data_IF_448033308523
#
_entry.id   IF_448033308523
#
_cell.length_a   1.000
_cell.length_b   1.000
_cell.length_c   1.000
_cell.angle_alpha   90.00
_cell.angle_beta   90.00
_cell.angle_gamma   90.00
#
_symmetry.space_group_name_H-M   'P 1'
#
loop_
_entity.id
_entity.type
_entity.pdbx_description
1 polymer ?
#
# COMPACT_ATOMS: atom_id res chain seq x y z
N UNK A 1 -4.57 -14.59 -0.33
CA UNK A 1 -5.40 -14.45 -0.99
C UNK A 1 -6.78 -15.66 -1.13
N UNK A 2 -6.17 -16.61 -0.99
CA UNK A 2 -7.34 -17.86 -1.11
C UNK A 2 -8.20 -17.45 -0.21
N UNK A 3 -7.76 -17.14 1.14
CA UNK A 3 -9.09 -17.39 2.52
C UNK A 3 -9.99 -16.39 1.97
N UNK A 4 -10.00 -14.89 1.13
CA UNK A 4 -10.93 -14.13 0.71
C UNK A 4 -12.05 -14.90 -0.10
N UNK A 5 -11.72 -15.85 -1.13
CA UNK A 5 -12.76 -16.30 -1.72
C UNK A 5 -12.11 -17.44 -2.84
N UNK A 6 -13.16 -18.81 -2.77
CA UNK A 6 -12.30 -19.84 -3.55
C UNK A 6 -11.81 -20.07 -4.65
N UNK A 7 -12.60 -18.81 -5.13
CA UNK A 7 -12.60 -18.56 -6.88
C UNK A 7 -10.80 -17.74 -6.88
N UNK A 8 -9.92 -17.32 -6.07
CA UNK A 8 -8.82 -16.73 -6.15
C UNK A 8 -7.71 -17.70 -6.47
N UNK A 9 -8.27 -19.24 -6.66
CA UNK A 9 -7.08 -20.14 -7.28
C UNK A 9 -7.70 -20.67 -8.05
N UNK A 10 -6.92 -21.46 -8.52
CA UNK A 10 -7.75 -22.46 -9.98
C UNK A 10 -8.44 -23.26 -9.25
N UNK A 11 -8.17 -24.47 -8.05
CA UNK A 11 -8.63 -25.18 -7.20
C UNK A 11 -8.58 -24.62 -5.61
N UNK A 12 -9.27 -24.58 -4.67
CA UNK A 12 -9.38 -24.27 -3.47
C UNK A 12 -8.59 -25.15 -2.75
N UNK A 13 -8.88 -26.26 -2.93
CA UNK A 13 -8.55 -27.99 -2.25
C UNK A 13 -6.92 -28.24 -2.50
N UNK A 14 -6.90 -27.77 -3.88
CA UNK A 14 -5.41 -28.65 -3.91
C UNK A 14 -4.22 -27.15 -4.00
N UNK A 15 -4.96 -25.50 -3.70
CA UNK A 15 -3.97 -24.66 -3.85
C UNK A 15 -4.28 -23.63 -3.01
N UNK A 16 -3.52 -22.65 -2.64
CA UNK A 16 -3.72 -21.56 -1.64
C UNK A 16 -2.95 -20.42 -1.61
N UNK A 17 -3.02 -19.27 -1.45
CA UNK A 17 -2.05 -18.10 -2.30
C UNK A 17 -1.30 -16.90 -0.88
N UNK A 18 -0.26 -16.21 -1.11
CA UNK A 18 -0.01 -15.53 -0.15
C UNK A 18 0.39 -14.59 -0.43
N UNK A 19 -0.21 -13.37 -0.34
CA UNK A 19 0.07 -12.03 -0.63
C UNK A 19 1.13 -11.33 0.14
N UNK A 20 2.29 -11.16 -0.21
CA UNK A 20 3.28 -9.93 0.30
C UNK A 20 3.31 -9.01 0.34
N UNK A 21 3.54 -8.01 1.35
CA UNK A 21 3.44 -6.52 0.65
C UNK A 21 5.29 -6.17 1.23
N UNK A 22 6.03 -5.36 0.58
CA UNK A 22 7.26 -5.12 0.94
C UNK A 22 7.17 -3.37 0.78
N UNK A 23 7.50 -2.74 1.70
CA UNK A 23 8.59 -1.19 1.64
C UNK A 23 9.41 -1.34 1.30
N UNK A 24 9.87 -0.52 0.35
CA UNK A 24 11.69 0.06 -0.19
C UNK A 24 11.61 1.68 -0.09
N UNK A 25 12.86 1.87 -0.35
CA UNK A 25 12.91 3.72 -0.55
C UNK A 25 12.72 3.97 -1.79
N UNK A 26 12.70 4.98 -2.57
CA UNK A 26 12.25 5.69 -3.58
C UNK A 26 13.67 4.95 -4.16
N UNK A 27 15.36 5.18 -3.80
CA UNK A 27 16.01 5.61 -4.72
C UNK A 27 16.60 4.07 -4.69
N UNK A 28 16.07 2.82 -4.24
CA UNK A 28 16.54 1.79 -3.81
C UNK A 28 16.26 0.74 -5.45
N UNK A 29 17.45 0.29 -5.68
CA UNK A 29 17.10 -0.52 -7.07
C UNK A 29 16.52 -1.84 -6.74
N UNK A 30 15.53 -2.15 -8.02
CA UNK A 30 15.14 -3.28 -7.68
C UNK A 30 15.21 -4.20 -8.38
N UNK A 31 15.73 -5.58 -7.59
CA UNK A 31 16.14 -6.93 -8.39
C UNK A 31 15.44 -7.38 -7.87
N UNK A 32 13.91 -7.94 -8.71
CA UNK A 32 12.77 -8.96 -8.94
C UNK A 32 13.47 -10.12 -8.52
N UNK A 33 14.10 -10.64 -8.93
CA UNK A 33 14.18 -11.77 -8.61
C UNK A 33 15.05 -12.49 -8.00
N UNK A 34 15.83 -11.40 -7.05
CA UNK A 34 16.80 -11.69 -5.83
C UNK A 34 15.66 -11.32 -4.85
N UNK A 35 14.67 -10.33 -5.03
CA UNK A 35 13.72 -10.15 -4.13
C UNK A 35 12.69 -11.40 -3.54
N UNK A 36 12.12 -12.26 -4.87
CA UNK A 36 11.24 -13.22 -5.30
C UNK A 36 11.80 -14.59 -3.94
N UNK A 37 13.29 -14.68 -4.24
CA UNK A 37 13.74 -15.79 -3.48
C UNK A 37 14.19 -15.22 -2.01
N UNK A 38 14.49 -14.25 -1.83
CA UNK A 38 14.66 -13.57 -0.29
C UNK A 38 13.13 -14.06 0.28
N UNK A 39 12.13 -13.42 -0.25
CA UNK A 39 10.61 -13.64 0.46
C UNK A 39 10.10 -15.09 1.03
N UNK A 40 10.68 -15.74 -0.72
CA UNK A 40 10.08 -16.91 0.39
C UNK A 40 10.80 -17.84 0.99
N UNK A 41 12.39 -17.50 1.23
CA UNK A 41 12.97 -17.72 2.20
C UNK A 41 12.71 -17.37 3.66
N UNK A 42 12.46 -16.08 3.69
CA UNK A 42 11.24 -15.59 4.96
C UNK A 42 10.77 -16.06 5.22
N UNK A 43 9.16 -16.17 3.95
CA UNK A 43 8.31 -17.00 4.91
C UNK A 43 8.53 -18.35 5.15
N UNK A 44 9.12 -18.86 4.72
CA UNK A 44 10.08 -20.21 5.39
C UNK A 44 10.75 -20.24 6.66
N UNK A 45 11.42 -19.54 7.17
CA UNK A 45 11.66 -18.77 8.04
C UNK A 45 10.40 -18.47 9.05
N UNK A 46 9.68 -17.93 8.82
CA UNK A 46 8.47 -17.18 9.83
C UNK A 46 7.24 -18.76 9.55
N UNK A 47 7.55 -19.90 8.82
CA UNK A 47 6.94 -20.81 8.86
C UNK A 47 5.43 -20.55 8.14
N UNK A 48 5.72 -19.37 7.21
CA UNK A 48 4.11 -19.29 6.52
C UNK A 48 3.77 -20.37 5.45
N UNK A 49 5.46 -20.65 4.68
CA UNK A 49 5.13 -21.61 3.91
C UNK A 49 6.10 -22.87 4.84
N UNK A 50 5.92 -24.33 4.09
CA UNK A 50 6.89 -24.79 4.12
C UNK A 50 7.84 -25.56 3.53
N UNK A 51 8.96 -26.23 3.79
CA UNK A 51 9.67 -26.64 2.52
C UNK A 51 9.37 -27.73 1.86
N UNK A 52 8.56 -28.33 2.32
CA UNK A 52 7.44 -29.06 1.56
C UNK A 52 7.23 -28.81 0.58
N UNK A 53 6.48 -27.65 0.52
CA UNK A 53 5.00 -26.57 -0.23
C UNK A 53 5.59 -26.51 -1.23
N UNK A 54 5.01 -26.90 -2.66
CA UNK A 54 5.49 -26.77 -3.62
C UNK A 54 4.78 -25.42 -4.62
N UNK A 55 5.98 -24.39 -4.94
CA UNK A 55 5.30 -23.29 -5.32
C UNK A 55 5.51 -23.61 -6.76
N UNK A 56 4.01 -23.45 -7.35
CA UNK A 56 3.52 -23.22 -8.78
C UNK A 56 3.24 -22.01 -9.52
N UNK A 57 3.41 -20.87 -8.65
CA UNK A 57 3.47 -19.69 -9.65
C UNK A 57 3.77 -18.19 -8.76
N UNK A 58 4.59 -17.40 -9.29
CA UNK A 58 5.50 -16.57 -8.30
C UNK A 58 4.80 -15.04 -9.26
N UNK A 59 4.77 -14.01 -8.23
CA UNK A 59 4.16 -13.14 -9.01
C UNK A 59 4.98 -11.91 -8.36
N UNK A 60 5.58 -10.85 -9.36
CA UNK A 60 5.63 -9.59 -8.43
C UNK A 60 5.44 -8.23 -9.41
N UNK A 61 4.44 -7.18 -8.88
CA UNK A 61 4.64 -5.97 -9.22
C UNK A 61 5.21 -4.76 -8.39
N UNK A 62 5.56 -3.81 -8.89
CA UNK A 62 6.48 -3.02 -8.43
C UNK A 62 5.42 -1.49 -8.34
N UNK A 63 5.17 -0.95 -7.70
CA UNK A 63 4.16 0.18 -7.36
C UNK A 63 4.93 1.23 -7.28
N UNK A 64 5.06 2.45 -7.98
CA UNK A 64 6.23 3.58 -8.28
C UNK A 64 5.96 4.58 -6.46
N UNK A 65 4.46 4.51 -6.70
CA UNK A 65 3.77 5.32 -5.34
C UNK A 65 3.31 4.13 -4.37
N UNK A 66 3.55 3.99 -3.18
CA UNK A 66 2.54 3.32 -2.04
C UNK A 66 2.28 3.49 -1.45
N UNK A 67 2.58 4.20 -0.52
CA UNK A 67 2.22 5.26 0.78
C UNK A 67 2.25 6.89 0.46
N UNK A 68 1.09 7.53 0.70
CA UNK A 68 1.53 8.94 0.85
C UNK A 68 1.80 8.89 2.08
N UNK A 69 3.22 9.44 2.50
CA UNK A 69 3.98 9.50 3.84
C UNK A 69 3.39 10.81 5.12
N UNK A 70 3.06 10.56 6.32
CA UNK A 70 2.24 12.00 6.77
C UNK A 70 3.82 12.45 7.36
N UNK A 71 4.50 13.26 6.79
CA UNK A 71 5.77 14.14 6.91
C UNK A 71 5.26 14.83 7.73
N UNK A 72 6.38 15.55 8.84
CA UNK A 72 5.61 17.12 9.73
C UNK A 72 5.18 18.44 9.09
N UNK A 73 6.00 18.38 7.80
CA UNK A 73 5.21 19.76 7.34
C UNK A 73 4.34 19.39 6.16
N UNK A 74 3.79 18.03 6.22
CA UNK A 74 2.84 17.61 5.16
C UNK A 74 1.57 18.26 4.71
N UNK A 75 0.93 19.21 5.87
CA UNK A 75 -0.44 19.37 5.63
C UNK A 75 -0.10 20.90 5.43
N UNK A 76 0.76 21.85 5.84
CA UNK A 76 1.39 23.07 5.16
C UNK A 76 1.82 22.76 3.94
N UNK A 77 2.48 22.69 3.01
CA UNK A 77 2.58 22.22 1.52
C UNK A 77 1.41 21.78 1.03
N UNK A 78 0.54 20.72 2.02
CA UNK A 78 -0.55 20.51 0.50
C UNK A 78 -1.63 22.00 0.61
N UNK A 79 -1.44 22.69 1.32
CA UNK A 79 -2.79 23.97 1.53
C UNK A 79 -2.16 24.68 0.16
N UNK A 80 -1.03 24.69 0.65
CA UNK A 80 -0.61 25.84 -0.51
C UNK A 80 -0.81 25.35 -1.70
N UNK A 81 -0.26 23.85 -2.40
CA UNK A 81 -0.49 23.21 -3.12
C UNK A 81 -1.79 23.06 -4.19
N UNK A 82 -2.88 22.59 -2.85
CA UNK A 82 -4.39 22.74 -3.18
C UNK A 82 -4.86 24.33 -3.75
N UNK A 83 -4.71 25.41 -2.62
CA UNK A 83 -5.00 26.88 -3.16
C UNK A 83 -4.48 27.06 -4.14
N UNK A 84 -3.30 26.98 -5.14
CA UNK A 84 -3.19 27.02 -6.04
C UNK A 84 -3.40 26.54 -7.26
N UNK A 85 -3.29 25.32 -7.08
CA UNK A 85 -4.18 24.39 -8.05
C UNK A 85 -6.05 24.54 -8.04
N UNK A 86 -6.77 25.04 -6.94
CA UNK A 86 -8.05 25.13 -6.99
C UNK A 86 -8.29 26.64 -8.09
N UNK A 87 -7.45 27.85 -7.72
CA UNK A 87 -8.09 29.03 -8.63
C UNK A 87 -7.39 28.75 -9.47
N UNK A 88 -7.41 27.65 -10.36
CA UNK A 88 -6.81 27.78 -11.66
C UNK A 88 -7.91 26.06 -11.86
N UNK A 89 -8.79 26.18 -11.00
CA UNK A 89 -9.89 24.69 -11.34
C UNK A 89 -8.96 23.66 -11.64
N UNK A 90 -8.46 23.06 -10.69
CA UNK A 90 -7.82 21.69 -10.98
C UNK A 90 -8.07 21.93 -9.38
N UNK A 91 -8.59 20.46 -9.06
CA UNK A 91 -8.93 19.82 -8.18
C UNK A 91 -8.57 18.43 -7.77
N UNK A 92 -7.34 18.10 -6.94
CA UNK A 92 -6.36 17.64 -7.05
C UNK A 92 -6.66 16.08 -5.60
N UNK A 93 -7.39 15.47 -5.86
CA UNK A 93 -7.87 14.09 -4.87
C UNK A 93 -7.58 12.55 -5.20
N UNK A 94 -8.07 12.33 -3.91
CA UNK A 94 -7.67 10.67 -3.86
C UNK A 94 -6.35 10.28 -3.72
N UNK A 95 -5.93 8.90 -3.26
CA UNK A 95 -5.19 8.52 -2.49
C UNK A 95 -3.64 9.52 -2.56
N UNK A 96 -2.89 9.87 -3.89
CA UNK A 96 -2.02 10.69 -3.98
C UNK A 96 -2.35 11.61 -4.83
N UNK A 97 -3.29 12.23 -4.25
CA UNK A 97 -3.93 13.49 -5.28
C UNK A 97 -4.17 14.53 -3.97
N UNK A 98 -4.46 13.64 -2.99
CA UNK A 98 -4.79 15.03 -1.35
C UNK A 98 -3.87 14.50 -0.37
N UNK A 99 -2.48 13.47 -0.60
CA UNK A 99 -1.44 12.68 -0.09
C UNK A 99 -1.84 12.83 1.49
N UNK A 100 -3.08 12.56 1.64
CA UNK A 100 -3.28 11.97 3.53
C UNK A 100 -3.84 10.78 3.69
N UNK A 101 -2.88 9.99 3.63
CA UNK A 101 -2.92 8.66 4.03
C UNK A 101 -4.20 8.28 4.83
N UNK A 102 -4.21 8.58 6.22
CA UNK A 102 -5.30 8.57 6.47
C UNK A 102 -7.23 8.19 6.28
N UNK A 103 -6.78 9.33 5.25
CA UNK A 103 -8.27 9.42 4.10
C UNK A 103 -7.87 8.66 2.79
N UNK A 104 -7.01 7.66 2.71
CA UNK A 104 -6.72 7.52 1.33
C UNK A 104 -7.05 5.87 1.22
N UNK A 105 -8.18 5.37 1.59
CA UNK A 105 -8.71 4.12 1.34
C UNK A 105 -9.58 4.23 0.13
N UNK A 106 -10.00 3.28 -0.72
CA UNK A 106 -11.17 3.01 -1.98
C UNK A 106 -12.23 3.78 -1.62
N UNK A 107 -12.50 3.55 -0.40
CA UNK A 107 -13.97 4.50 0.06
C UNK A 107 -14.05 6.02 0.24
N UNK A 108 -12.80 6.53 0.82
CA UNK A 108 -12.44 8.04 0.53
C UNK A 108 -12.08 8.38 -0.70
N UNK A 109 -11.43 7.69 -0.91
CA UNK A 109 -11.04 8.33 -2.72
C UNK A 109 -12.20 8.41 -3.49
N UNK A 110 -13.28 6.89 -3.49
CA UNK A 110 -14.44 7.51 -4.16
C UNK A 110 -15.33 8.78 -3.64
N UNK A 111 -14.97 8.53 -2.40
CA UNK A 111 -16.08 10.07 -1.90
C UNK A 111 -16.03 11.31 -2.05
N UNK A 112 -14.36 11.18 -2.01
CA UNK A 112 -13.97 12.45 -2.98
C UNK A 112 -14.02 13.25 -3.91
N UNK A 113 -13.84 12.01 -5.13
CA UNK A 113 -14.34 12.24 -6.41
C UNK A 113 -15.83 12.77 -6.55
N UNK A 114 -16.47 12.03 -5.96
CA UNK A 114 -18.34 12.51 -5.19
C UNK A 114 -18.55 14.27 -5.31
N UNK A 115 -17.97 14.44 -4.13
CA UNK A 115 -17.79 15.32 -3.36
C UNK A 115 -17.01 17.05 -4.21
N UNK A 116 -15.95 16.60 -5.45
CA UNK A 116 -15.52 17.67 -5.65
C UNK A 116 -16.90 17.75 -7.15
N UNK A 117 -17.60 16.53 -7.34
CA UNK A 117 -18.59 17.37 -8.43
C UNK A 117 -19.43 17.70 -7.49
N UNK A 118 -20.31 17.58 -6.70
CA UNK A 118 -21.06 17.70 -6.18
C UNK A 118 -20.65 19.45 -5.12
N UNK A 119 -19.56 19.45 -5.08
CA UNK A 119 -19.03 21.54 -4.81
C UNK A 119 -19.12 22.18 -6.12
N UNK A 120 -18.66 21.78 -7.10
CA UNK A 120 -18.61 22.09 -9.17
C UNK A 120 -20.19 22.44 -9.40
N UNK A 121 -20.98 21.74 -9.22
CA UNK A 121 -22.67 21.58 -9.87
C UNK A 121 -23.33 22.00 -8.85
N UNK A 122 -22.77 21.82 -7.46
CA UNK A 122 -24.53 22.61 -6.50
C UNK A 122 -23.67 23.32 -5.28
N UNK A 123 -22.48 23.85 -5.66
CA UNK A 123 -21.72 24.66 -4.58
C UNK A 123 -21.99 24.01 -2.95
N UNK A 124 -21.86 22.32 -2.68
CA UNK A 124 -21.81 21.51 -1.59
C UNK A 124 -20.71 21.52 -1.28
N UNK A 125 -20.19 21.61 0.31
CA UNK A 125 -19.25 21.57 0.85
C UNK A 125 -18.66 19.69 0.33
N UNK A 126 -17.46 19.69 0.80
CA UNK A 126 -16.96 17.96 0.20
C UNK A 126 -16.62 17.95 2.22
N UNK A 127 -17.01 16.46 2.53
CA UNK A 127 -17.41 15.97 3.15
C UNK A 127 -15.80 14.99 3.92
N UNK A 128 -14.99 14.62 3.16
CA UNK A 128 -13.78 14.60 3.67
C UNK A 128 -12.99 15.83 3.74
N UNK A 129 -13.03 15.99 4.80
CA UNK A 129 -12.44 17.75 5.41
C UNK A 129 -10.83 17.57 5.27
N UNK A 130 -10.58 18.40 4.68
CA UNK A 130 -8.77 18.89 4.69
C UNK A 130 -8.74 19.27 5.74
N UNK A 131 -9.23 19.15 6.76
CA UNK A 131 -9.21 20.65 8.28
C UNK A 131 -8.99 20.02 9.53
N UNK A 132 -7.82 19.99 10.30
CA UNK A 132 -7.94 19.08 11.63
C UNK A 132 -8.11 17.60 11.53
N UNK A 133 -6.59 17.07 11.70
CA UNK A 133 -6.62 15.86 12.44
C UNK A 133 -6.79 15.96 13.47
N UNK A 134 -7.81 15.65 14.42
CA UNK A 134 -8.11 15.72 16.17
C UNK A 134 -7.10 14.27 16.40
N UNK A 135 -6.03 14.88 17.05
CA UNK A 135 -5.07 13.64 17.85
C UNK A 135 -5.43 12.22 17.70
N UNK A 136 -5.43 11.65 16.80
CA UNK A 136 -5.24 9.99 16.71
C UNK A 136 -4.11 9.48 17.09
N UNK A 137 -4.18 8.53 18.44
CA UNK A 137 -3.43 8.35 19.27
C UNK A 137 -2.22 7.51 18.18
N UNK A 138 -0.92 7.75 18.80
CA UNK A 138 0.38 6.28 18.27
C UNK A 138 0.02 5.19 17.29
N UNK A 139 0.16 5.34 16.03
CA UNK A 139 0.40 4.13 14.98
C UNK A 139 1.77 3.17 15.92
N UNK A 140 1.81 2.54 16.50
CA UNK A 140 3.04 1.70 16.88
C UNK A 140 2.92 0.55 15.68
N UNK A 141 4.18 0.57 14.56
CA UNK A 141 3.91 -0.31 13.87
C UNK A 141 4.47 -1.53 14.12
N UNK A 142 3.58 -2.39 13.45
CA UNK A 142 4.04 -3.91 13.80
C UNK A 142 4.10 -4.44 12.66
N UNK A 143 5.53 -4.47 12.38
CA UNK A 143 5.88 -4.98 10.95
C UNK A 143 6.33 -6.26 11.17
N UNK A 144 6.11 -7.55 10.87
CA UNK A 144 6.95 -8.76 10.84
C UNK A 144 8.07 -8.27 10.08
N UNK A 145 9.21 -8.06 10.75
CA UNK A 145 10.54 -7.81 10.22
C UNK A 145 11.25 -9.33 9.34
N UNK A 146 10.55 -9.01 8.33
CA UNK A 146 10.96 -10.22 7.51
C UNK A 146 12.56 -9.64 7.16
N UNK A 147 13.67 -9.99 7.53
CA UNK A 147 15.10 -9.25 8.28
C UNK A 147 16.12 -9.95 7.16
N UNK A 148 15.43 -10.84 6.32
CA UNK A 148 17.02 -11.21 5.28
C UNK A 148 16.78 -10.36 4.08
N UNK A 149 15.99 -9.26 3.63
CA UNK A 149 16.28 -8.46 2.69
C UNK A 149 17.08 -7.10 2.33
N UNK A 150 17.37 -7.08 3.85
CA UNK A 150 18.06 -5.33 3.66
C UNK A 150 18.75 -5.72 5.21
N UNK A 151 20.09 -4.89 5.47
CA UNK A 151 21.04 -4.41 6.74
C UNK A 151 19.74 -3.78 8.01
N UNK A 152 20.44 -3.82 9.29
CA UNK A 152 19.57 -3.33 10.43
C UNK A 152 19.73 -1.56 10.34
N UNK A 153 19.45 -1.04 9.22
CA UNK A 153 19.68 0.29 9.27
C UNK A 153 18.05 0.97 9.22
N UNK A 154 17.82 1.72 10.27
CA UNK A 154 16.32 2.90 10.39
C UNK A 154 16.43 4.02 9.08
N UNK A 155 16.34 3.42 7.86
CA UNK A 155 15.86 4.20 6.55
C UNK A 155 14.41 5.13 6.95
N UNK A 156 14.40 6.28 6.91
CA UNK A 156 13.37 7.17 5.94
C UNK A 156 13.03 6.16 4.70
N UNK A 157 11.44 5.64 5.14
CA UNK A 157 10.47 4.77 4.06
C UNK A 157 10.32 5.30 3.04
N UNK A 158 10.80 6.26 1.97
CA UNK A 158 10.39 6.89 0.97
C UNK A 158 9.64 6.28 0.27
N UNK A 159 8.74 5.69 0.17
CA UNK A 159 7.78 6.13 -1.46
C UNK A 159 7.20 4.93 -2.24
N UNK A 160 8.12 3.80 -2.25
CA UNK A 160 7.53 2.58 -2.95
C UNK A 160 7.19 1.18 -1.87
N UNK A 161 5.81 0.47 -2.16
CA UNK A 161 5.34 -0.97 -2.26
C UNK A 161 5.07 -1.62 -3.10
N UNK A 162 5.43 -3.15 -2.54
CA UNK A 162 5.82 -4.13 -3.94
C UNK A 162 4.14 -4.96 -3.43
N UNK A 163 3.43 -5.20 -4.00
CA UNK A 163 2.42 -6.40 -4.19
C UNK A 163 3.51 -7.64 -5.14
N UNK A 164 3.54 -8.53 -3.83
CA UNK A 164 4.24 -9.77 -4.55
C UNK A 164 3.41 -10.55 -4.14
N UNK A 165 2.20 -11.62 -4.99
CA UNK A 165 1.46 -12.82 -4.67
C UNK A 165 2.12 -14.07 -5.18
N UNK A 166 2.24 -14.99 -3.93
CA UNK A 166 2.90 -15.74 -3.86
C UNK A 166 1.72 -17.05 -4.20
N UNK A 167 1.67 -17.53 -4.91
CA UNK A 167 0.32 -19.23 -4.96
C UNK A 167 1.44 -20.13 -4.92
N UNK A 168 1.41 -21.23 -3.43
CA UNK A 168 2.08 -22.04 -3.38
C UNK A 168 0.10 -23.08 -3.36
N UNK A 169 1.57 -24.32 -3.55
CA UNK A 169 0.55 -25.40 -3.73
C UNK A 169 0.56 -25.71 -1.95
N UNK A 170 -0.60 -26.42 -1.78
CA UNK A 170 -0.95 -27.54 0.03
C UNK A 170 -1.60 -28.67 -0.70
N UNK A 171 -0.39 -29.36 -1.02
CA UNK A 171 -1.28 -30.88 -0.57
C UNK A 171 -0.48 -31.14 0.46
N UNK A 172 -1.55 -31.80 1.90
CA UNK A 172 -1.60 -32.45 2.52
C UNK A 172 -0.06 -32.55 3.78
#
# INVERSE_FOLDING_TARGET
MSNFNERLTPNAVLFWSVLVEIGMAVDDPVDEDATIECTIKDLMEHGIIYPTSKIESKWIHVLPYGYPIPTLDRDGELEKVHRTLEKEHIYSRGRFGSWRYEVANQDHSFTMGTDVIDRILYGKEETVKFIRCASVAGFKWCSIKMDACKSDEEHDYGGHIFWQLLTSIGSQ
#
